data_IF_447519633450
#
_entry.id   IF_447519633450
#
_cell.length_a   1.000
_cell.length_b   1.000
_cell.length_c   1.000
_cell.angle_alpha   90.00
_cell.angle_beta   90.00
_cell.angle_gamma   90.00
#
_symmetry.space_group_name_H-M   'P 1'
#
loop_
_entity.id
_entity.type
_entity.pdbx_description
1 polymer ?
#
# COMPACT_ATOMS: atom_id res chain seq x y z
N UNK A 1 22.60 -6.95 18.27
CA UNK A 1 22.78 -5.98 16.76
C UNK A 1 21.26 -5.93 16.53
N UNK A 2 20.82 -4.85 16.88
CA UNK A 2 19.47 -4.37 15.70
C UNK A 2 19.68 -4.64 13.98
N UNK A 3 18.67 -5.95 14.50
CA UNK A 3 18.46 -6.05 12.76
C UNK A 3 18.49 -4.80 11.95
N UNK A 4 18.70 -4.50 10.80
CA UNK A 4 18.37 -3.46 10.18
C UNK A 4 17.27 -3.78 9.09
N UNK A 5 16.27 -2.98 9.04
CA UNK A 5 14.85 -3.03 8.20
C UNK A 5 15.40 -3.37 6.58
N UNK A 6 15.33 -4.31 6.31
CA UNK A 6 15.37 -4.88 4.53
C UNK A 6 13.87 -5.05 4.21
N UNK A 7 13.80 -4.59 3.30
CA UNK A 7 12.31 -4.75 2.11
C UNK A 7 12.47 -6.32 2.05
N UNK A 8 11.23 -6.83 1.70
CA UNK A 8 10.92 -7.96 1.63
C UNK A 8 10.92 -8.09 -0.07
N UNK A 9 11.64 -9.20 -0.92
CA UNK A 9 12.25 -8.87 -2.43
C UNK A 9 11.08 -9.29 -2.93
N UNK A 10 9.65 -10.06 -2.73
CA UNK A 10 8.58 -10.27 -3.15
C UNK A 10 7.81 -8.99 -3.24
N UNK A 11 7.71 -8.00 -2.13
CA UNK A 11 6.92 -6.63 -2.15
C UNK A 11 7.89 -5.55 -3.23
N UNK A 12 9.38 -5.96 -2.89
CA UNK A 12 10.38 -5.27 -4.16
C UNK A 12 9.70 -5.24 -5.22
N UNK A 13 9.63 -6.79 -5.92
CA UNK A 13 9.65 -6.80 -7.47
C UNK A 13 8.54 -6.79 -7.80
N UNK A 14 7.01 -6.54 -6.81
CA UNK A 14 6.17 -6.90 -7.29
C UNK A 14 5.21 -5.50 -6.97
N UNK A 15 6.21 -4.02 -7.01
CA UNK A 15 5.17 -3.18 -6.44
C UNK A 15 6.74 -1.78 -7.06
N UNK A 16 5.87 -0.36 -7.08
CA UNK A 16 6.99 -0.21 -7.40
C UNK A 16 7.09 1.31 -6.45
N UNK A 17 8.57 1.81 -6.11
CA UNK A 17 8.19 2.60 -4.91
C UNK A 17 7.40 3.95 -5.04
N UNK A 18 7.02 4.70 -4.15
CA UNK A 18 5.89 6.42 -4.10
C UNK A 18 6.35 7.25 -3.48
N UNK A 19 6.93 6.95 -2.16
CA UNK A 19 7.47 8.04 -1.42
C UNK A 19 7.62 7.17 0.63
N UNK A 20 8.53 7.70 0.87
CA UNK A 20 9.16 7.18 2.27
C UNK A 20 8.21 8.59 3.33
N UNK A 21 7.67 7.95 4.22
CA UNK A 21 6.61 8.80 5.24
C UNK A 21 7.71 8.36 6.55
N UNK A 22 6.73 9.09 7.32
CA UNK A 22 7.23 8.49 8.80
C UNK A 22 8.37 7.38 9.41
N UNK A 23 7.40 6.27 9.20
CA UNK A 23 7.36 4.79 9.71
C UNK A 23 7.29 4.21 8.91
N UNK A 24 6.61 4.19 7.70
CA UNK A 24 6.64 3.50 6.58
C UNK A 24 6.94 4.04 4.87
N UNK A 25 7.58 2.84 4.15
CA UNK A 25 7.89 3.25 2.41
C UNK A 25 6.15 2.88 1.65
N UNK A 26 5.51 3.49 1.11
CA UNK A 26 4.34 3.44 0.41
C UNK A 26 4.80 3.09 -1.08
N UNK A 27 3.95 1.96 -1.40
CA UNK A 27 4.41 1.34 -3.01
C UNK A 27 3.32 1.30 -3.58
N UNK A 28 3.29 0.99 -4.47
CA UNK A 28 2.57 1.68 -5.44
C UNK A 28 2.00 -0.49 -6.10
N UNK A 29 1.36 -1.50 -5.75
CA UNK A 29 1.30 -2.78 -5.99
C UNK A 29 1.00 -2.27 -8.00
N UNK A 30 2.17 -3.09 -9.00
CA UNK A 30 1.98 -3.51 -10.01
C UNK A 30 0.81 -4.31 -10.78
N UNK A 31 -0.23 -3.92 -10.48
CA UNK A 31 -1.56 -4.42 -11.05
C UNK A 31 -2.70 -3.44 -10.81
N UNK A 32 -2.74 -2.98 -12.41
CA UNK A 32 -2.97 -1.69 -12.66
C UNK A 32 -4.74 -2.48 -12.59
N UNK A 33 -5.32 -3.47 -12.42
CA UNK A 33 -7.10 -3.64 -12.08
C UNK A 33 -7.11 -2.88 -10.85
N UNK A 34 -6.54 -2.72 -10.14
CA UNK A 34 -7.49 -1.08 -9.10
C UNK A 34 -6.00 -0.37 -8.66
N UNK A 35 -6.32 0.61 -8.30
CA UNK A 35 -5.03 1.62 -7.82
C UNK A 35 -5.42 0.85 -6.22
N UNK A 36 -3.93 0.36 -6.24
CA UNK A 36 -3.55 -0.64 -4.63
C UNK A 36 -2.00 -0.35 -4.47
N UNK A 37 -2.28 0.76 -3.12
CA UNK A 37 -0.91 0.79 -2.71
C UNK A 37 -0.88 0.09 -1.09
N UNK A 38 0.95 -0.21 -0.74
CA UNK A 38 1.14 -1.05 -0.14
C UNK A 38 1.96 0.16 1.29
N UNK A 39 1.29 0.30 2.18
CA UNK A 39 2.50 0.82 3.44
C UNK A 39 3.53 -0.43 3.81
N UNK A 40 4.52 -0.25 4.00
CA UNK A 40 5.73 -1.43 4.99
C UNK A 40 6.21 -0.50 5.85
N UNK A 41 5.90 -0.24 7.34
CA UNK A 41 6.57 -0.11 8.28
C UNK A 41 8.06 -0.66 8.25
N UNK A 42 8.89 0.61 8.64
CA UNK A 42 10.48 0.36 8.48
C UNK A 42 10.76 -0.30 10.27
N UNK A 43 10.16 -1.29 10.25
CA UNK A 43 10.37 -1.98 11.61
C UNK A 43 11.19 -3.30 11.17
N UNK A 44 11.95 -3.79 11.46
CA UNK A 44 13.17 -4.42 11.13
C UNK A 44 11.79 -6.50 11.99
N UNK A 45 11.55 -7.17 11.09
CA UNK A 45 10.94 -7.96 11.86
C UNK A 45 9.40 -7.73 12.25
N UNK A 46 9.39 -7.02 12.11
CA UNK A 46 7.79 -6.86 12.27
C UNK A 46 6.53 -7.58 11.61
N UNK A 47 5.89 -8.36 11.71
CA UNK A 47 4.77 -8.93 11.02
C UNK A 47 3.66 -8.93 11.45
N UNK A 48 3.05 -8.49 12.54
CA UNK A 48 1.41 -8.22 12.73
C UNK A 48 1.33 -6.62 13.40
N UNK A 49 0.96 -5.82 13.07
CA UNK A 49 0.28 -4.30 13.79
C UNK A 49 0.76 -4.56 15.40
N UNK A 50 -0.13 -5.63 15.90
CA UNK A 50 0.11 -5.99 17.68
C UNK A 50 1.54 -6.06 17.97
N UNK A 51 2.61 -6.71 17.42
CA UNK A 51 4.39 -6.56 17.14
C UNK A 51 4.96 -5.27 17.33
N UNK A 52 3.77 -4.17 17.07
CA UNK A 52 4.70 -3.13 17.24
C UNK A 52 4.61 -2.33 18.79
N UNK A 53 5.39 -1.07 19.13
CA UNK A 53 5.50 -0.94 20.50
C UNK A 53 4.07 0.63 19.99
N UNK A 54 3.29 1.14 20.79
CA UNK A 54 2.72 1.58 20.79
C UNK A 54 2.45 3.12 20.30
N UNK A 55 3.86 3.88 20.34
CA UNK A 55 3.62 4.96 19.50
C UNK A 55 3.71 4.30 17.78
N UNK A 56 4.57 3.66 17.43
CA UNK A 56 4.49 2.63 16.25
C UNK A 56 3.31 2.58 15.53
N UNK A 57 2.37 1.87 16.60
CA UNK A 57 1.03 1.88 15.97
C UNK A 57 0.50 2.85 15.95
N UNK A 58 0.33 3.93 16.59
CA UNK A 58 -0.58 5.13 16.38
C UNK A 58 0.27 5.69 15.11
N UNK A 59 1.60 5.85 15.05
CA UNK A 59 2.27 6.59 14.00
C UNK A 59 1.48 5.37 12.44
N UNK A 60 1.67 4.10 12.63
CA UNK A 60 1.04 3.63 11.25
C UNK A 60 -0.30 3.66 11.46
N UNK A 61 -1.11 4.00 12.16
CA UNK A 61 -2.37 4.55 11.94
C UNK A 61 -2.49 5.77 11.11
N UNK A 62 -2.02 6.71 11.79
CA UNK A 62 -2.20 7.98 10.84
C UNK A 62 -1.23 8.22 9.97
N UNK A 63 -0.34 7.20 9.10
CA UNK A 63 -0.13 6.82 7.70
C UNK A 63 -1.41 6.36 7.04
N UNK A 64 -1.62 5.29 7.32
CA UNK A 64 -2.72 4.49 7.18
C UNK A 64 -3.88 5.67 6.39
N UNK A 65 -4.43 6.52 7.46
CA UNK A 65 -5.45 7.64 7.06
C UNK A 65 -4.68 8.34 5.80
N UNK A 66 -3.97 8.43 6.45
CA UNK A 66 -3.10 10.05 5.37
C UNK A 66 -3.07 9.65 3.64
N UNK A 67 -2.48 8.30 3.84
CA UNK A 67 -2.74 7.55 2.28
C UNK A 67 -4.27 7.05 1.93
N UNK A 68 -4.71 6.53 2.56
CA UNK A 68 -6.16 6.30 2.23
C UNK A 68 -7.21 7.69 1.77
N UNK A 69 -6.55 8.73 2.14
CA UNK A 69 -7.42 10.31 1.88
C UNK A 69 -7.17 10.79 0.54
N UNK A 70 -5.28 10.56 0.60
CA UNK A 70 -4.84 11.08 -0.40
C UNK A 70 -5.17 9.71 -2.07
N UNK A 71 -5.54 8.51 -1.51
CA UNK A 71 -5.72 7.70 -2.63
C UNK A 71 -7.22 7.91 -2.79
N UNK A 72 -8.48 7.73 -2.07
CA UNK A 72 -9.71 8.41 -2.65
C UNK A 72 -9.90 10.13 -3.39
N UNK A 73 -9.06 10.53 -2.63
CA UNK A 73 -8.80 11.73 -3.55
C UNK A 73 -8.14 12.04 -5.22
N UNK A 74 -7.14 11.30 -5.14
CA UNK A 74 -7.07 10.94 -6.32
C UNK A 74 -8.04 10.44 -7.55
N UNK A 75 -8.39 9.13 -6.94
CA UNK A 75 -9.14 8.02 -7.80
C UNK A 75 -10.59 8.12 -7.85
N UNK A 76 -11.39 9.33 -6.96
CA UNK A 76 -12.31 9.10 -6.87
C UNK A 76 -13.79 7.88 -6.56
N UNK A 77 -12.47 7.15 -6.20
CA UNK A 77 -13.35 5.87 -5.93
C UNK A 77 -14.39 5.89 -4.76
N UNK A 78 -15.38 4.65 -5.06
CA UNK A 78 -16.21 4.60 -4.12
C UNK A 78 -15.95 4.30 -3.37
N UNK A 79 -14.61 3.47 -2.95
CA UNK A 79 -14.81 3.16 -1.57
C UNK A 79 -13.29 2.09 -1.44
N UNK A 80 -12.39 3.04 -0.04
CA UNK A 80 -11.03 2.48 0.32
C UNK A 80 -11.33 1.00 0.69
N UNK A 81 -10.67 -0.28 0.51
CA UNK A 81 -10.59 -1.12 1.33
C UNK A 81 -9.50 -1.39 2.33
N UNK A 82 -9.12 -1.56 3.25
CA UNK A 82 -7.90 -1.53 3.85
C UNK A 82 -7.84 -2.42 4.69
N UNK A 83 -6.31 -3.75 4.95
CA UNK A 83 -6.45 -5.16 4.90
C UNK A 83 -4.85 -4.86 5.92
N UNK A 84 -4.37 -5.69 6.95
CA UNK A 84 -3.02 -6.67 6.73
C UNK A 84 -3.73 -8.21 7.13
N UNK A 85 -2.89 -8.61 6.06
CA UNK A 85 -3.05 -10.20 5.48
C UNK A 85 -1.55 -10.97 6.10
N UNK A 86 -0.78 -10.63 5.25
CA UNK A 86 0.42 -11.45 5.72
C UNK A 86 0.68 -13.09 5.36
N UNK A 87 -0.18 -13.68 5.09
CA UNK A 87 -0.40 -14.96 4.69
C UNK A 87 1.01 -15.40 4.02
N UNK A 88 1.67 -14.94 2.73
CA UNK A 88 2.53 -15.20 1.92
C UNK A 88 3.74 -14.41 2.36
N UNK A 89 3.53 -13.28 2.02
CA UNK A 89 4.70 -12.11 2.62
C UNK A 89 4.49 -11.99 4.09
N UNK A 90 5.46 -12.27 5.62
CA UNK A 90 5.59 -12.18 6.83
C UNK A 90 5.54 -11.05 7.20
N UNK A 91 6.65 -10.10 6.16
CA UNK A 91 6.84 -8.78 6.76
C UNK A 91 5.70 -7.94 6.83
N UNK A 92 5.54 -7.04 7.68
CA UNK A 92 4.01 -6.57 8.55
C UNK A 92 3.86 -5.64 6.91
N UNK A 93 2.92 -5.37 6.09
CA UNK A 93 2.76 -4.65 4.93
C UNK A 93 0.86 -4.07 4.99
N UNK A 94 0.70 -3.05 4.83
CA UNK A 94 -0.61 -2.65 4.73
C UNK A 94 -1.06 -2.81 3.35
N UNK A 95 -1.96 -3.52 3.08
CA UNK A 95 -3.23 -2.64 1.50
C UNK A 95 -3.72 -1.24 1.81
N UNK A 96 -4.04 -1.16 0.83
CA UNK A 96 -4.43 0.36 0.77
C UNK A 96 -5.07 0.62 -0.73
N UNK A 97 -6.75 0.10 -0.69
CA UNK A 97 -7.11 -0.30 -2.10
C UNK A 97 -8.05 0.68 -2.58
N UNK A 98 -8.14 1.46 -3.40
CA UNK A 98 -9.37 2.54 -4.16
C UNK A 98 -10.29 1.01 -4.68
N UNK A 99 -11.31 1.37 -4.49
CA UNK A 99 -12.80 0.50 -5.17
C UNK A 99 -13.72 1.40 -5.88
N UNK A 100 -14.38 0.28 -6.68
CA UNK A 100 -15.40 1.01 -7.38
C UNK A 100 -16.79 0.07 -7.81
N UNK A 101 -17.79 0.36 -7.99
CA UNK A 101 -18.60 -0.44 -7.98
C UNK A 101 -18.90 -1.42 -9.96
N UNK A 102 -17.88 -1.09 -10.50
CA UNK A 102 -17.46 -1.60 -12.17
C UNK A 102 -15.83 -1.93 -12.28
N UNK A 103 -15.61 -2.10 -10.54
CA UNK A 103 -13.98 -2.81 -10.88
C UNK A 103 -14.01 -4.24 -10.62
N UNK A 104 -12.92 -4.55 -11.00
CA UNK A 104 -12.44 -6.40 -11.61
C UNK A 104 -13.22 -7.22 -10.43
N UNK A 105 -13.59 -8.08 -10.10
CA UNK A 105 -14.57 -8.63 -8.67
C UNK A 105 -15.27 -7.85 -7.86
N UNK A 106 -16.14 -6.78 -8.08
CA UNK A 106 -16.77 -5.85 -7.07
C UNK A 106 -18.32 -6.87 -6.83
N UNK A 107 -18.47 -7.15 -5.47
CA UNK A 107 -18.22 -6.30 -4.43
C UNK A 107 -17.16 -7.24 -3.56
N UNK A 108 -16.74 -8.25 -4.03
CA UNK A 108 -15.99 -9.36 -3.47
C UNK A 108 -14.38 -8.22 -3.60
N UNK A 109 -13.68 -9.43 -2.34
CA UNK A 109 -12.30 -8.99 -2.37
C UNK A 109 -11.03 -9.12 -3.56
N UNK A 110 -10.26 -8.20 -3.50
CA UNK A 110 -9.31 -8.21 -4.72
C UNK A 110 -8.01 -9.02 -4.49
N UNK A 111 -7.65 -9.97 -3.64
CA UNK A 111 -7.09 -10.95 -2.81
C UNK A 111 -7.33 -12.13 -3.41
N UNK A 112 -6.38 -12.81 -4.54
CA UNK A 112 -6.74 -13.88 -4.98
C UNK A 112 -7.62 -14.23 -6.35
N UNK A 113 -8.53 -13.36 -7.02
CA UNK A 113 -8.75 -12.66 -7.43
C UNK A 113 -8.09 -12.71 -9.09
N UNK A 114 -8.53 -13.67 -10.06
CA UNK A 114 -7.66 -13.69 -11.48
C UNK A 114 -6.45 -13.21 -11.58
N UNK A 115 -5.94 -12.69 -13.18
CA UNK A 115 -4.52 -12.60 -12.88
C UNK A 115 -3.89 -11.18 -12.96
N UNK A 116 -3.07 -11.16 -12.33
CA UNK A 116 -2.42 -9.69 -12.04
C UNK A 116 -2.20 -8.98 -14.06
N UNK A 117 -2.79 -7.71 -13.66
CA UNK A 117 -2.34 -6.92 -15.03
C UNK A 117 -1.72 -5.42 -14.85
N UNK A 118 0.21 -6.19 -15.16
CA UNK A 118 0.59 -4.86 -15.03
C UNK A 118 0.72 -3.40 -15.67
N UNK A 119 0.86 -2.04 -15.13
CA UNK A 119 0.75 -1.08 -15.68
C UNK A 119 1.43 -0.74 -17.34
N UNK A 120 0.87 -0.08 -18.33
CA UNK A 120 1.31 -0.09 -19.38
C UNK A 120 1.68 1.83 -19.74
N UNK A 121 2.64 2.09 -20.58
CA UNK A 121 2.61 2.65 -21.15
C UNK A 121 2.82 4.25 -19.85
N UNK A 122 3.49 3.56 -19.01
CA UNK A 122 4.17 4.98 -17.54
C UNK A 122 2.97 5.26 -17.51
N UNK A 123 1.43 4.22 -16.91
CA UNK A 123 0.37 4.69 -16.19
C UNK A 123 0.81 5.03 -14.70
N UNK A 124 1.76 3.57 -14.40
CA UNK A 124 2.37 3.58 -13.18
C UNK A 124 3.01 5.31 -12.98
N UNK A 125 3.79 5.40 -14.03
CA UNK A 125 4.37 6.94 -13.70
C UNK A 125 3.51 7.73 -13.15
N UNK A 126 2.51 8.11 -13.69
CA UNK A 126 1.96 9.13 -13.93
C UNK A 126 0.84 8.82 -12.29
N UNK A 127 0.52 8.24 -12.19
CA UNK A 127 -0.12 7.64 -10.74
C UNK A 127 0.67 7.64 -9.68
N UNK A 128 2.05 7.21 -9.63
CA UNK A 128 2.79 7.65 -8.86
C UNK A 128 3.54 9.20 -8.15
N UNK A 129 3.54 9.96 -9.61
CA UNK A 129 3.64 11.47 -9.20
C UNK A 129 2.62 12.13 -8.72
N UNK A 130 1.66 11.63 -8.76
CA UNK A 130 -0.11 12.31 -8.73
C UNK A 130 0.31 11.91 -6.86
N UNK A 131 0.26 10.78 -6.42
CA UNK A 131 0.50 10.46 -5.50
C UNK A 131 1.57 10.91 -3.97
N UNK A 132 2.63 11.20 -4.78
CA UNK A 132 4.24 11.67 -4.34
C UNK A 132 3.94 13.32 -4.39
N UNK A 133 2.89 14.38 -5.30
CA UNK A 133 2.47 15.62 -4.50
C UNK A 133 1.57 15.61 -3.75
N UNK A 134 0.66 14.75 -3.61
CA UNK A 134 -0.67 15.17 -2.81
C UNK A 134 0.26 14.59 -0.76
N UNK A 135 0.79 13.67 -0.90
CA UNK A 135 1.32 12.91 0.24
C UNK A 135 2.74 13.83 0.71
N UNK A 136 3.63 14.60 -0.29
CA UNK A 136 4.18 15.61 0.41
C UNK A 136 3.89 17.00 0.72
N UNK A 137 2.11 17.16 0.79
CA UNK A 137 1.77 18.22 0.95
C UNK A 137 0.67 18.41 2.30
N UNK A 138 0.66 16.95 2.98
CA UNK A 138 0.42 16.52 3.76
C UNK A 138 1.14 16.66 5.21
#
# INVERSE_FOLDING_TARGET
MKSSFVLDSRLEMESFPVVGLGLSDVRLMNDCRWPWLILVPRIAQAEEIHHLIFDDQLALLAEINEVAVALEAITGCFKVNIAALGNLVRQLHIHIIARNEDDANWPNPVWGFGERQVYKNGQDRNLVRQLQLKLDQA
#
